data_IF_590428024490
#
_entry.id   IF_590428024490
#
_cell.length_a   1.000
_cell.length_b   1.000
_cell.length_c   1.000
_cell.angle_alpha   90.00
_cell.angle_beta   90.00
_cell.angle_gamma   90.00
#
_symmetry.space_group_name_H-M   'P 1'
#
loop_
_entity.id
_entity.type
_entity.pdbx_description
1 polymer ?
#
# COMPACT_ATOMS: atom_id res chain seq x y z
N UNK A 1 -29.53 -20.77 -72.93
CA UNK A 1 -28.21 -20.44 -72.79
C UNK A 1 -27.40 -19.13 -72.22
N UNK A 2 -27.46 -19.90 -70.81
CA UNK A 2 -27.35 -18.76 -69.98
C UNK A 2 -25.76 -18.21 -68.93
N UNK A 3 -24.96 -17.52 -69.60
CA UNK A 3 -23.55 -16.94 -69.62
C UNK A 3 -23.52 -16.15 -68.29
N UNK A 4 -22.64 -17.38 -67.25
CA UNK A 4 -22.53 -16.78 -66.37
C UNK A 4 -21.34 -15.73 -66.76
N UNK A 5 -21.27 -13.87 -66.11
CA UNK A 5 -20.16 -13.40 -66.20
C UNK A 5 -19.51 -13.73 -64.81
N UNK A 6 -18.68 -13.90 -64.61
CA UNK A 6 -17.35 -14.01 -63.66
C UNK A 6 -16.90 -12.61 -63.52
N UNK A 7 -17.29 -11.60 -62.45
CA UNK A 7 -17.10 -10.38 -62.16
C UNK A 7 -15.33 -10.39 -60.74
N UNK A 8 -14.32 -10.29 -61.57
CA UNK A 8 -13.52 -10.77 -61.16
C UNK A 8 -12.40 -9.28 -60.89
N UNK A 9 -12.83 -8.32 -60.10
CA UNK A 9 -12.17 -7.49 -59.51
C UNK A 9 -12.16 -7.14 -57.66
N UNK A 10 -11.70 -7.75 -57.48
CA UNK A 10 -11.24 -7.82 -55.73
C UNK A 10 -9.33 -7.84 -55.57
N UNK A 11 -9.06 -6.33 -55.63
CA UNK A 11 -7.42 -6.42 -55.68
C UNK A 11 -7.09 -7.27 -53.68
N UNK A 12 -6.73 -8.28 -54.42
CA UNK A 12 -6.18 -9.41 -53.06
C UNK A 12 -5.13 -8.56 -52.62
N UNK A 13 -4.63 -8.15 -51.29
CA UNK A 13 -3.81 -8.24 -50.94
C UNK A 13 -3.24 -9.24 -50.59
N UNK A 14 -1.93 -9.29 -51.38
CA UNK A 14 -1.12 -10.72 -51.13
C UNK A 14 -0.73 -11.34 -49.96
N UNK A 15 -1.44 -12.16 -49.81
CA UNK A 15 -1.06 -13.03 -48.31
C UNK A 15 0.08 -13.12 -47.83
N UNK A 16 1.06 -12.99 -48.44
CA UNK A 16 2.43 -12.88 -48.15
C UNK A 16 2.47 -11.56 -47.92
N UNK A 17 2.28 -10.30 -48.42
CA UNK A 17 2.64 -9.34 -47.96
C UNK A 17 1.25 -8.44 -46.80
N UNK A 18 0.33 -9.40 -46.77
CA UNK A 18 -0.22 -9.04 -45.35
C UNK A 18 0.29 -9.92 -43.91
N UNK A 19 1.07 -10.64 -44.00
CA UNK A 19 1.87 -11.56 -43.10
C UNK A 19 3.03 -11.26 -42.46
N UNK A 20 3.81 -9.93 -43.44
CA UNK A 20 5.24 -9.44 -43.05
C UNK A 20 5.05 -8.07 -42.34
N UNK A 21 3.58 -7.57 -43.11
CA UNK A 21 3.32 -6.47 -42.65
C UNK A 21 2.45 -6.52 -41.15
N UNK A 22 2.12 -7.69 -40.51
CA UNK A 22 1.46 -7.98 -39.64
C UNK A 22 2.45 -8.43 -38.52
N UNK A 23 3.99 -8.92 -38.92
CA UNK A 23 5.02 -9.19 -37.62
C UNK A 23 5.52 -7.62 -37.74
N UNK A 24 5.89 -6.76 -38.23
CA UNK A 24 6.35 -5.95 -39.09
C UNK A 24 5.62 -4.70 -37.81
N UNK A 25 4.83 -4.97 -37.70
CA UNK A 25 3.54 -3.90 -37.01
C UNK A 25 3.77 -4.34 -35.45
N UNK A 26 3.38 -6.19 -35.31
CA UNK A 26 3.37 -6.71 -34.19
C UNK A 26 5.21 -6.45 -33.60
N UNK A 27 6.21 -6.40 -33.98
CA UNK A 27 7.65 -6.37 -33.32
C UNK A 27 7.72 -5.09 -32.91
N UNK A 28 7.07 -3.78 -33.41
CA UNK A 28 7.08 -2.30 -33.02
C UNK A 28 6.41 -2.27 -32.06
N UNK A 29 5.17 -2.94 -31.51
CA UNK A 29 4.02 -2.75 -30.71
C UNK A 29 5.02 -3.13 -29.76
N UNK A 30 5.59 -4.51 -29.71
CA UNK A 30 6.24 -5.05 -28.48
C UNK A 30 7.35 -4.04 -27.91
N UNK A 31 8.09 -3.76 -28.79
CA UNK A 31 8.97 -2.68 -28.38
C UNK A 31 8.71 -1.26 -27.01
N UNK A 32 7.75 -0.61 -27.39
CA UNK A 32 6.97 0.05 -27.05
C UNK A 32 6.28 -0.37 -25.76
N UNK A 33 5.50 -1.65 -25.56
CA UNK A 33 4.93 -2.07 -24.92
C UNK A 33 5.93 -2.51 -23.38
N UNK A 34 7.04 -2.95 -24.08
CA UNK A 34 8.33 -3.07 -23.33
C UNK A 34 9.11 -2.27 -22.44
N UNK A 35 8.95 -1.09 -22.88
CA UNK A 35 9.41 0.55 -22.65
C UNK A 35 8.81 0.79 -21.66
N UNK A 36 7.39 0.71 -21.84
CA UNK A 36 6.65 1.23 -20.71
C UNK A 36 6.23 -0.04 -19.99
N UNK A 37 6.52 -0.86 -20.06
CA UNK A 37 6.68 -1.92 -18.74
C UNK A 37 7.48 -1.29 -17.89
N UNK A 38 8.55 -1.83 -18.63
CA UNK A 38 9.49 -1.67 -17.52
C UNK A 38 9.68 -0.23 -16.92
N UNK A 39 9.04 1.27 -17.46
CA UNK A 39 8.92 2.14 -16.63
C UNK A 39 8.27 2.09 -15.84
N UNK A 40 6.74 1.29 -15.54
CA UNK A 40 5.86 1.04 -14.47
C UNK A 40 6.45 0.22 -13.60
N UNK A 41 7.30 -0.94 -14.14
CA UNK A 41 8.23 -1.78 -12.70
C UNK A 41 9.12 -0.97 -11.92
N UNK A 42 9.67 -0.56 -12.55
CA UNK A 42 10.73 -0.09 -11.85
C UNK A 42 9.98 1.07 -10.96
N UNK A 43 8.93 1.82 -11.23
CA UNK A 43 8.43 2.33 -10.75
C UNK A 43 7.88 1.54 -9.03
N UNK A 44 7.75 0.70 -9.66
CA UNK A 44 6.87 -0.17 -8.46
C UNK A 44 8.38 -0.85 -7.42
N UNK A 45 9.45 -1.26 -7.77
CA UNK A 45 10.34 -1.64 -7.35
C UNK A 45 11.12 -0.75 -6.71
N UNK A 46 11.08 0.95 -6.81
CA UNK A 46 11.64 2.09 -6.63
C UNK A 46 10.79 2.92 -5.33
N UNK A 47 9.12 2.52 -5.65
CA UNK A 47 8.18 3.22 -4.70
C UNK A 47 8.12 2.35 -3.40
N UNK A 48 7.75 0.72 -3.41
CA UNK A 48 7.58 0.14 -2.51
C UNK A 48 8.25 -1.46 -2.32
N UNK A 49 9.22 -1.32 -2.16
CA UNK A 49 10.27 -2.21 -1.83
C UNK A 49 11.28 -1.61 -0.29
N UNK A 50 11.24 -0.67 0.18
CA UNK A 50 11.26 -0.48 1.47
C UNK A 50 10.19 -1.34 2.32
N UNK A 51 10.85 -2.34 2.81
CA UNK A 51 9.85 -3.58 3.60
C UNK A 51 8.76 -2.85 4.39
N UNK A 52 7.70 -2.72 3.72
CA UNK A 52 6.11 -2.34 4.37
C UNK A 52 6.24 -2.56 5.78
N UNK A 53 6.42 -1.64 6.59
CA UNK A 53 7.01 -1.45 8.06
C UNK A 53 6.33 -2.75 8.98
N UNK A 54 6.56 -3.59 9.31
CA UNK A 54 5.93 -4.26 9.75
C UNK A 54 5.51 -4.38 11.39
N UNK A 55 4.65 -3.63 11.86
CA UNK A 55 4.10 -3.46 13.10
C UNK A 55 3.07 -4.44 13.63
N UNK A 56 3.82 -5.06 14.82
CA UNK A 56 2.69 -5.79 15.87
C UNK A 56 2.55 -5.41 16.80
N UNK A 57 1.43 -5.63 17.23
CA UNK A 57 1.05 -5.72 18.54
C UNK A 57 1.13 -6.80 19.82
N UNK A 58 2.03 -6.87 20.36
CA UNK A 58 2.49 -7.76 21.31
C UNK A 58 1.36 -8.11 22.41
N UNK A 59 0.90 -6.82 23.00
CA UNK A 59 0.33 -7.15 24.21
C UNK A 59 -0.79 -5.67 24.53
N UNK A 60 -1.40 -5.32 25.11
CA UNK A 60 -2.40 -4.62 25.11
C UNK A 60 -3.03 -4.56 26.71
N UNK A 61 -2.24 -3.56 27.13
CA UNK A 61 -2.89 -3.68 28.85
C UNK A 61 -3.68 -2.32 29.12
N UNK A 62 -4.95 -2.84 29.69
CA UNK A 62 -5.71 -1.45 29.82
C UNK A 62 -5.81 -1.58 31.56
N UNK A 63 -5.58 -0.90 31.96
CA UNK A 63 -5.80 -0.51 33.62
C UNK A 63 -6.88 0.99 33.51
N UNK A 64 -7.66 0.55 33.94
CA UNK A 64 -9.05 1.52 34.47
C UNK A 64 -9.40 2.10 32.90
N UNK A 65 -8.86 3.02 32.80
CA UNK A 65 -9.24 3.75 31.28
C UNK A 65 -7.69 4.04 31.03
N UNK A 66 -6.83 4.18 31.37
CA UNK A 66 -5.23 4.12 30.43
C UNK A 66 -4.87 3.16 30.15
N UNK A 67 -4.57 3.46 28.61
CA UNK A 67 -4.00 1.99 27.62
C UNK A 67 -2.47 2.13 27.01
N UNK A 68 -1.86 1.20 27.63
CA UNK A 68 -0.33 0.83 27.71
C UNK A 68 -0.51 -0.29 26.00
N UNK A 69 0.46 -0.08 25.09
CA UNK A 69 0.48 -0.97 24.48
C UNK A 69 1.77 -1.52 24.26
N UNK A 70 2.66 -2.80 23.07
CA UNK A 70 3.76 -3.33 23.56
C UNK A 70 3.80 -3.31 21.51
N UNK A 71 4.10 -2.45 21.12
CA UNK A 71 4.50 -2.51 19.83
C UNK A 71 5.97 -3.36 19.27
N UNK A 72 5.88 -4.45 18.71
CA UNK A 72 6.88 -4.85 18.13
C UNK A 72 7.44 -4.02 16.63
N UNK A 73 8.32 -4.00 16.17
CA UNK A 73 9.01 -3.82 14.61
C UNK A 73 9.56 -4.69 14.45
N UNK A 74 9.01 -5.86 13.39
CA UNK A 74 9.71 -6.85 13.20
C UNK A 74 11.23 -6.42 12.07
N UNK A 75 11.09 -5.43 11.27
CA UNK A 75 11.82 -4.75 10.33
C UNK A 75 13.17 -4.58 11.31
N UNK A 76 14.41 -4.41 10.28
CA UNK A 76 15.52 -3.84 10.38
C UNK A 76 15.86 -2.34 10.63
N UNK A 77 14.87 -1.45 9.97
CA UNK A 77 14.60 -0.23 9.65
C UNK A 77 13.11 0.57 10.83
N UNK A 78 14.01 1.60 11.95
CA UNK A 78 12.99 2.30 12.45
C UNK A 78 11.55 2.69 11.95
N UNK A 79 10.52 2.74 12.46
CA UNK A 79 9.11 3.06 11.98
C UNK A 79 9.27 4.15 13.00
N UNK A 80 8.42 5.32 12.75
CA UNK A 80 7.79 6.43 13.38
C UNK A 80 6.52 6.84 13.47
N UNK A 81 5.75 6.46 14.90
CA UNK A 81 4.38 6.68 14.82
C UNK A 81 3.99 7.75 15.17
N UNK A 82 3.24 8.34 14.54
CA UNK A 82 2.85 9.98 14.08
C UNK A 82 1.63 10.20 14.50
N UNK A 83 0.35 9.46 14.09
CA UNK A 83 -0.86 9.84 14.20
C UNK A 83 -1.40 8.90 15.33
N UNK A 84 -2.45 8.92 16.60
CA UNK A 84 -3.22 7.87 17.20
C UNK A 84 -4.98 8.10 16.78
N UNK A 85 -5.97 7.26 15.81
CA UNK A 85 -7.11 7.36 15.98
C UNK A 85 -7.98 6.58 16.83
N UNK A 86 -9.17 7.09 17.55
CA UNK A 86 -10.09 6.04 18.13
C UNK A 86 -11.12 6.11 17.76
N UNK A 87 -11.55 4.89 17.47
CA UNK A 87 -13.31 5.17 16.93
C UNK A 87 -13.36 5.94 15.37
N UNK A 88 -11.99 5.90 14.62
CA UNK A 88 -12.11 6.55 13.58
C UNK A 88 -12.17 8.52 13.64
N UNK A 89 -12.04 8.80 14.74
CA UNK A 89 -11.94 10.35 14.95
C UNK A 89 -9.60 10.39 15.37
N UNK A 90 -9.47 11.32 14.64
CA UNK A 90 -7.82 11.87 15.00
C UNK A 90 -7.97 12.40 16.37
N UNK A 91 -7.21 11.57 17.84
CA UNK A 91 -7.24 12.03 18.97
C UNK A 91 -5.90 12.45 19.52
N UNK A 92 -4.72 12.33 18.67
CA UNK A 92 -3.25 12.35 18.44
C UNK A 92 -2.56 13.09 17.25
N UNK A 93 -1.85 13.61 16.95
CA UNK A 93 -0.68 13.67 15.58
C UNK A 93 0.80 14.18 15.81
N UNK A 94 1.48 14.22 14.91
CA UNK A 94 2.83 14.52 14.97
C UNK A 94 3.41 13.85 16.26
N UNK A 95 3.41 12.86 16.60
CA UNK A 95 3.72 12.07 18.01
C UNK A 95 5.20 11.91 17.66
N UNK A 96 5.61 11.97 17.01
CA UNK A 96 7.34 11.62 16.20
C UNK A 96 8.06 10.35 17.23
N UNK A 97 6.73 9.25 17.68
CA UNK A 97 7.13 8.53 19.03
C UNK A 97 8.11 7.42 17.56
N UNK A 98 9.26 6.95 18.05
CA UNK A 98 10.16 6.24 17.81
C UNK A 98 9.77 4.80 17.65
N UNK A 99 10.09 3.86 16.89
CA UNK A 99 9.43 2.11 17.49
C UNK A 99 10.67 1.52 16.40
N UNK A 100 11.97 1.37 17.46
CA UNK A 100 12.91 0.42 17.52
C UNK A 100 12.98 -0.64 16.57
N UNK A 101 14.07 -0.76 15.53
CA UNK A 101 14.07 -1.86 14.63
C UNK A 101 14.11 -2.69 15.42
N UNK A 102 13.47 -4.17 15.07
CA UNK A 102 13.77 -5.44 15.97
C UNK A 102 13.66 -5.48 17.26
N UNK A 103 12.31 -4.48 17.56
CA UNK A 103 12.31 -4.47 19.09
C UNK A 103 10.85 -4.18 19.46
N UNK A 104 10.50 -4.24 20.69
CA UNK A 104 9.40 -4.15 21.39
C UNK A 104 9.44 -2.87 22.30
N UNK A 105 8.45 -1.83 21.26
CA UNK A 105 8.95 -0.52 22.07
C UNK A 105 6.95 -0.40 23.05
N UNK A 106 7.37 0.46 24.39
CA UNK A 106 6.31 0.56 24.86
C UNK A 106 6.01 1.79 24.50
N UNK A 107 4.24 2.09 24.24
CA UNK A 107 3.65 3.15 23.93
C UNK A 107 2.42 3.55 24.90
N UNK A 108 2.58 4.31 26.11
CA UNK A 108 1.50 4.94 26.62
C UNK A 108 0.46 5.56 25.56
N UNK A 109 -0.32 4.93 25.16
CA UNK A 109 -1.40 5.93 24.34
C UNK A 109 -2.08 6.65 25.44
N UNK A 110 -2.59 6.78 26.29
CA UNK A 110 -3.47 7.58 27.19
C UNK A 110 -2.49 9.29 27.65
N UNK A 111 -1.38 9.08 28.00
CA UNK A 111 -0.28 9.45 28.09
C UNK A 111 -0.12 10.19 26.92
N UNK A 112 0.23 10.05 25.64
CA UNK A 112 0.35 10.49 24.32
C UNK A 112 -1.11 11.32 23.75
N UNK A 113 -2.30 10.78 24.29
CA UNK A 113 -3.07 11.65 23.71
C UNK A 113 -3.75 12.87 24.59
N UNK A 114 -3.33 12.44 26.24
CA UNK A 114 -3.39 13.42 27.07
C UNK A 114 -2.26 15.40 27.06
N UNK A 115 -1.44 14.71 26.27
CA UNK A 115 -0.37 15.20 26.09
C UNK A 115 -0.41 16.84 25.02
N UNK A 116 -1.70 16.12 24.12
CA UNK A 116 -1.96 16.95 22.92
C UNK A 116 -3.23 17.65 23.20
N UNK A 117 -3.62 17.43 24.54
CA UNK A 117 -5.06 18.06 25.27
C UNK A 117 -6.25 17.54 25.13
N UNK A 118 -6.43 16.48 24.66
CA UNK A 118 -7.32 15.07 24.70
C UNK A 118 -7.48 14.43 26.30
N UNK A 119 -8.71 13.87 26.31
CA UNK A 119 -8.73 13.08 27.53
C UNK A 119 -8.24 11.72 27.95
N UNK A 120 -7.32 11.49 26.78
CA UNK A 120 -6.85 10.10 26.96
C UNK A 120 -7.19 8.73 27.44
N UNK A 121 -8.32 8.99 27.56
CA UNK A 121 -9.55 7.69 28.07
C UNK A 121 -9.80 6.34 27.22
N UNK A 122 -9.68 5.53 27.34
CA UNK A 122 -10.11 4.14 26.45
C UNK A 122 -11.21 3.65 27.46
N UNK A 123 -12.07 3.08 26.51
CA UNK A 123 -13.24 1.85 27.04
C UNK A 123 -12.76 1.03 26.35
N UNK A 124 -13.29 0.03 26.93
CA UNK A 124 -13.20 -1.53 26.51
C UNK A 124 -14.43 -1.79 24.91
N UNK A 125 -14.05 -1.81 23.91
CA UNK A 125 -14.44 -2.06 22.57
C UNK A 125 -14.30 -0.93 21.73
N UNK A 126 -13.45 0.03 22.34
CA UNK A 126 -13.08 1.13 21.76
C UNK A 126 -11.59 0.42 20.65
N UNK A 127 -11.75 1.12 19.52
CA UNK A 127 -11.68 1.00 17.91
C UNK A 127 -10.30 1.99 18.33
N UNK A 128 -8.72 1.09 18.22
CA UNK A 128 -7.84 1.70 18.03
C UNK A 128 -6.89 2.01 16.98
N UNK A 129 -6.72 2.81 16.03
CA UNK A 129 -5.77 3.00 14.70
C UNK A 129 -4.49 3.81 14.69
N UNK A 130 -3.29 3.23 14.55
CA UNK A 130 -2.14 4.00 14.81
C UNK A 130 -1.88 4.27 13.65
N UNK A 131 -0.63 4.85 13.12
CA UNK A 131 -0.30 5.79 11.29
C UNK A 131 1.02 6.54 11.91
N UNK A 132 1.52 5.44 11.06
CA UNK A 132 3.15 5.77 10.77
C UNK A 132 3.04 7.11 10.32
N UNK A 133 4.36 7.38 10.35
CA UNK A 133 4.85 8.47 8.93
C UNK A 133 4.79 8.42 7.65
N UNK A 134 5.12 7.02 7.32
CA UNK A 134 5.17 6.30 6.40
C UNK A 134 3.91 5.61 5.71
N UNK A 135 3.21 6.25 6.32
CA UNK A 135 1.59 5.55 6.09
C UNK A 135 1.14 4.08 6.67
N UNK A 136 2.03 3.28 7.45
CA UNK A 136 1.48 2.41 7.90
C UNK A 136 0.44 2.13 8.99
N UNK A 137 -0.46 1.37 8.70
CA UNK A 137 -1.19 1.45 9.92
C UNK A 137 -1.73 -0.12 10.70
N UNK A 138 -2.00 0.67 11.93
CA UNK A 138 -1.95 -0.85 13.02
C UNK A 138 -3.53 -0.48 13.80
N UNK A 139 -4.10 -1.26 13.49
CA UNK A 139 -5.73 -1.00 13.58
C UNK A 139 -5.82 -2.62 14.96
N UNK A 140 -6.44 -1.88 16.08
CA UNK A 140 -7.13 -3.06 16.69
C UNK A 140 -8.04 -2.40 17.49
N UNK A 141 -8.47 -3.83 18.70
CA UNK A 141 -9.81 -3.04 19.48
C UNK A 141 -9.28 -3.46 20.57
N UNK A 142 -9.51 -2.17 22.13
CA UNK A 142 -8.97 -2.82 23.18
C UNK A 142 -10.26 -3.60 24.10
N UNK A 143 -10.05 -4.59 24.25
CA UNK A 143 -10.20 -5.58 25.37
C UNK A 143 -10.06 -6.06 26.72
#
# INVERSE_FOLDING_TARGET
MIKFRLIKERRAVSPVIAVVLMIAVTVGISVVVYAWSSGFVSKRSSVESAESEQLVIEELNLSGTQLTIYLRNKIAENAIADAIYVNGQMRANNLSTVVSAKSVTQLDLSGLISSQGGDGTFHVGDTVQIVTLRGTQVKFTVR
#
